data_IF_238659824488
#
_entry.id   IF_238659824488
#
_cell.length_a   1.000
_cell.length_b   1.000
_cell.length_c   1.000
_cell.angle_alpha   90.00
_cell.angle_beta   90.00
_cell.angle_gamma   90.00
#
_symmetry.space_group_name_H-M   'P 1'
#
loop_
_entity.id
_entity.type
_entity.pdbx_description
1 polymer ?
#
# COMPACT_ATOMS: atom_id res chain seq x y z
N UNK A 1 24.70 -15.06 3.98
CA UNK A 1 23.83 -14.13 5.00
C UNK A 1 24.00 -13.11 4.12
N UNK A 2 22.34 -12.67 3.29
CA UNK A 2 22.61 -11.51 2.77
C UNK A 2 22.07 -10.55 3.90
N UNK A 3 22.38 -9.39 3.93
CA UNK A 3 21.77 -8.36 4.88
C UNK A 3 20.54 -8.20 4.61
N UNK A 4 20.16 -8.53 5.99
CA UNK A 4 18.19 -7.99 6.16
C UNK A 4 17.97 -6.38 6.24
N UNK A 5 17.79 -5.91 5.03
CA UNK A 5 17.65 -4.67 4.99
C UNK A 5 16.72 -4.25 5.59
N UNK A 6 16.96 -3.59 7.08
CA UNK A 6 15.80 -3.26 7.65
C UNK A 6 14.70 -2.23 7.08
N UNK A 7 13.52 -2.00 7.67
CA UNK A 7 12.59 -1.11 6.61
C UNK A 7 12.97 0.16 7.18
N UNK A 8 13.33 1.22 6.44
CA UNK A 8 13.28 2.86 6.64
C UNK A 8 12.50 3.59 7.76
N UNK A 9 11.27 2.88 7.69
CA UNK A 9 10.44 3.36 8.19
C UNK A 9 9.81 2.36 9.76
N UNK A 10 9.30 2.47 10.76
CA UNK A 10 8.68 1.79 11.87
C UNK A 10 7.37 1.70 11.71
N UNK A 11 6.67 0.37 12.42
CA UNK A 11 5.41 0.70 12.44
C UNK A 11 4.23 2.53 13.03
N UNK A 12 5.02 2.69 13.81
CA UNK A 12 4.21 4.13 14.45
C UNK A 12 4.75 5.04 13.46
N UNK A 13 5.92 4.99 12.78
CA UNK A 13 6.08 6.43 11.68
C UNK A 13 5.10 5.84 10.42
N UNK A 14 5.11 4.85 9.92
CA UNK A 14 4.04 4.80 9.12
C UNK A 14 2.61 4.62 9.42
N UNK A 15 2.45 4.70 10.40
CA UNK A 15 0.34 4.86 10.91
C UNK A 15 0.96 6.70 11.04
N UNK A 16 1.73 6.82 11.73
CA UNK A 16 1.65 8.87 12.34
C UNK A 16 1.89 9.04 10.67
N UNK A 17 1.98 8.55 9.65
CA UNK A 17 2.12 9.06 8.26
C UNK A 17 0.97 8.87 7.77
N UNK A 18 0.56 8.20 8.13
CA UNK A 18 -1.13 7.36 7.65
C UNK A 18 -2.07 8.37 8.23
N UNK A 19 -2.08 8.64 9.39
CA UNK A 19 -2.80 9.49 9.96
C UNK A 19 -2.90 11.16 9.28
N UNK A 20 -1.32 11.45 9.30
CA UNK A 20 -1.34 12.93 8.32
C UNK A 20 -1.92 13.24 7.08
N UNK A 21 -1.65 11.91 6.49
CA UNK A 21 -2.83 12.06 5.36
C UNK A 21 -4.39 12.24 5.33
N UNK A 22 -4.40 11.00 6.36
CA UNK A 22 -6.16 11.32 6.68
C UNK A 22 -7.07 12.26 6.97
N UNK A 23 -6.07 13.06 7.66
CA UNK A 23 -6.12 14.40 8.16
C UNK A 23 -6.50 15.15 7.23
N UNK A 24 -5.72 15.58 6.61
CA UNK A 24 -5.73 16.09 4.78
C UNK A 24 -6.59 15.85 3.89
N UNK A 25 -6.60 14.43 3.85
CA UNK A 25 -7.73 14.20 2.58
C UNK A 25 -9.08 13.74 3.39
N UNK A 26 -8.95 13.11 4.25
CA UNK A 26 -10.31 13.07 4.56
C UNK A 26 -10.57 12.33 6.14
N UNK A 27 -10.71 13.30 7.38
CA UNK A 27 -10.16 13.23 8.61
C UNK A 27 -11.73 12.28 9.28
N UNK A 28 -12.67 11.96 8.74
CA UNK A 28 -13.80 11.41 9.16
C UNK A 28 -13.23 10.15 9.04
N UNK A 29 -12.49 9.51 8.76
CA UNK A 29 -11.82 7.98 8.49
C UNK A 29 -11.71 7.52 10.43
N UNK A 30 -11.05 8.84 10.96
CA UNK A 30 -10.43 8.86 12.24
C UNK A 30 -11.29 8.90 13.40
N UNK A 31 -12.58 9.42 12.69
CA UNK A 31 -13.74 9.30 13.99
C UNK A 31 -14.14 8.27 13.82
N UNK A 32 -14.72 7.73 12.45
CA UNK A 32 -15.27 6.47 12.60
C UNK A 32 -14.63 5.15 13.69
N UNK A 33 -13.01 5.25 13.37
CA UNK A 33 -12.32 3.85 13.59
C UNK A 33 -12.69 4.08 15.16
N UNK A 34 -12.71 5.40 16.00
CA UNK A 34 -12.40 5.33 17.12
C UNK A 34 -14.15 4.91 17.79
N UNK A 35 -15.15 5.46 17.11
CA UNK A 35 -16.33 5.47 17.02
C UNK A 35 -16.90 4.04 17.22
N UNK A 36 -16.55 3.27 15.94
CA UNK A 36 -16.56 1.40 15.81
C UNK A 36 -16.15 0.70 17.11
N UNK A 37 -14.99 1.61 17.54
CA UNK A 37 -14.14 1.11 18.59
C UNK A 37 -14.81 1.06 19.95
N UNK A 38 -15.31 1.96 20.14
CA UNK A 38 -15.77 2.68 21.46
C UNK A 38 -17.52 1.21 21.18
N UNK A 39 -17.62 1.21 20.16
CA UNK A 39 -19.40 0.65 20.11
C UNK A 39 -18.97 -0.91 20.49
N UNK A 40 -17.91 -1.26 19.52
CA UNK A 40 -17.24 -2.54 19.68
C UNK A 40 -17.58 -3.14 21.51
N UNK A 41 -16.92 -1.92 22.15
CA UNK A 41 -16.76 -2.46 23.95
C UNK A 41 -18.04 -2.25 24.10
N UNK A 42 -18.82 -1.12 24.30
CA UNK A 42 -20.12 -0.93 24.91
C UNK A 42 -21.00 -2.27 24.20
N UNK A 43 -21.42 -2.70 23.55
CA UNK A 43 -21.93 -3.64 22.94
C UNK A 43 -21.38 -4.99 23.49
N UNK A 44 -19.59 -4.94 23.39
CA UNK A 44 -19.27 -6.90 24.59
C UNK A 44 -19.55 -6.20 25.99
N UNK A 45 -19.54 -5.29 26.12
CA UNK A 45 -19.90 -5.15 27.40
C UNK A 45 -21.65 -5.15 27.98
N UNK A 46 -22.49 -4.35 27.24
CA UNK A 46 -23.81 -5.02 26.87
C UNK A 46 -24.03 -6.31 27.27
N UNK A 47 -23.65 -7.30 26.45
CA UNK A 47 -23.66 -8.42 26.56
C UNK A 47 -23.03 -9.25 27.81
N UNK A 48 -22.36 -8.93 28.29
CA UNK A 48 -21.38 -9.49 29.51
C UNK A 48 -22.49 -9.23 30.55
N UNK A 49 -23.30 -7.74 30.74
CA UNK A 49 -24.22 -7.47 31.92
C UNK A 49 -25.46 -8.49 31.89
N UNK A 50 -25.82 -8.89 30.42
CA UNK A 50 -27.83 -9.62 30.26
C UNK A 50 -27.53 -10.63 31.16
N UNK A 51 -26.76 -11.75 31.30
CA UNK A 51 -27.24 -13.19 32.25
C UNK A 51 -27.25 -12.85 33.87
N UNK A 52 -25.97 -12.20 33.98
CA UNK A 52 -25.90 -11.64 35.52
C UNK A 52 -26.90 -10.90 35.94
N UNK A 53 -27.58 -10.05 35.26
CA UNK A 53 -28.19 -8.78 35.89
C UNK A 53 -30.32 -9.46 35.71
N UNK A 54 -30.62 -10.72 34.77
CA UNK A 54 -31.52 -11.33 34.86
C UNK A 54 -31.01 -12.41 35.85
N UNK A 55 -30.14 -12.96 36.11
CA UNK A 55 -30.31 -13.90 37.15
C UNK A 55 -30.60 -13.03 38.46
N UNK A 56 -29.73 -12.51 38.87
CA UNK A 56 -29.76 -11.66 39.56
C UNK A 56 -31.58 -11.17 39.93
N UNK A 57 -31.91 -10.51 39.32
CA UNK A 57 -33.58 -10.62 39.27
C UNK A 57 -34.47 -11.68 39.98
N UNK A 58 -34.27 -12.73 39.18
CA UNK A 58 -34.64 -14.33 39.60
C UNK A 58 -33.78 -14.72 40.92
N UNK A 59 -33.01 -14.55 41.04
CA UNK A 59 -32.69 -14.77 42.59
C UNK A 59 -33.34 -13.78 44.05
N UNK A 60 -33.66 -12.70 43.92
CA UNK A 60 -34.21 -11.38 44.33
C UNK A 60 -36.02 -11.61 44.75
N UNK A 61 -36.25 -12.36 43.57
CA UNK A 61 -38.04 -12.97 43.22
C UNK A 61 -38.63 -11.48 42.46
N UNK A 62 -37.60 -10.58 41.78
CA UNK A 62 -38.53 -9.57 41.61
C UNK A 62 -39.61 -9.33 41.08
N UNK A 63 -40.56 -8.33 40.91
CA UNK A 63 -41.88 -8.51 40.23
C UNK A 63 -41.30 -9.06 38.67
N UNK A 64 -42.21 -9.55 37.89
CA UNK A 64 -42.38 -9.94 36.42
C UNK A 64 -42.13 -8.83 35.40
N UNK A 65 -42.67 -7.34 35.99
CA UNK A 65 -42.51 -5.59 35.15
C UNK A 65 -41.32 -5.35 35.45
N UNK A 66 -40.63 -5.88 36.51
CA UNK A 66 -38.99 -5.42 36.02
C UNK A 66 -37.95 -6.23 35.81
N UNK A 67 -38.46 -7.63 35.94
CA UNK A 67 -37.48 -8.58 34.66
C UNK A 67 -38.01 -8.06 33.53
N UNK A 68 -38.93 -7.87 33.10
CA UNK A 68 -39.57 -8.20 31.73
C UNK A 68 -38.84 -6.52 31.06
N UNK A 69 -39.00 -5.30 32.40
CA UNK A 69 -38.20 -4.21 31.83
C UNK A 69 -36.50 -4.28 31.53
N UNK A 70 -36.00 -5.13 32.40
CA UNK A 70 -34.51 -5.25 32.14
C UNK A 70 -34.00 -6.11 31.00
N UNK A 71 -35.19 -6.98 31.01
CA UNK A 71 -34.72 -7.95 29.54
C UNK A 71 -34.90 -7.07 28.42
N UNK A 72 -36.13 -5.85 28.51
CA UNK A 72 -36.30 -4.94 27.34
C UNK A 72 -35.41 -4.03 27.29
N UNK A 73 -34.94 -3.28 28.49
CA UNK A 73 -33.65 -2.29 28.59
C UNK A 73 -32.04 -3.30 27.53
N UNK A 74 -31.98 -4.17 28.01
CA UNK A 74 -30.45 -4.89 27.26
C UNK A 74 -30.76 -5.39 25.82
N UNK A 75 -32.37 -5.97 25.19
CA UNK A 75 -32.03 -6.07 24.31
C UNK A 75 -32.62 -5.11 23.06
N UNK A 76 -32.99 -3.88 23.92
CA UNK A 76 -32.62 -2.33 23.04
C UNK A 76 -31.56 -1.79 22.98
N UNK A 77 -30.37 -2.27 24.02
CA UNK A 77 -29.25 -1.70 24.08
C UNK A 77 -28.44 -2.30 23.28
N UNK A 78 -28.81 -3.96 22.98
CA UNK A 78 -28.05 -4.72 22.37
C UNK A 78 -28.41 -3.93 20.42
N UNK A 79 -29.63 -4.45 20.34
CA UNK A 79 -30.57 -3.82 19.04
C UNK A 79 -29.55 -2.12 18.28
N UNK A 80 -29.65 -1.34 19.56
CA UNK A 80 -28.93 0.10 19.06
C UNK A 80 -27.39 0.27 18.99
N UNK A 81 -26.85 -0.57 19.83
CA UNK A 81 -25.46 -0.97 19.48
C UNK A 81 -25.06 -1.44 18.34
N UNK A 82 -25.45 -2.90 18.30
CA UNK A 82 -25.11 -3.20 17.03
C UNK A 82 -25.32 -2.57 15.76
N UNK A 83 -26.79 -1.86 15.31
CA UNK A 83 -27.41 -1.29 14.54
C UNK A 83 -26.17 -0.17 14.36
N UNK A 84 -25.88 0.52 15.27
CA UNK A 84 -25.41 1.65 14.97
C UNK A 84 -23.77 1.31 14.26
N UNK A 85 -22.61 -0.11 15.31
CA UNK A 85 -21.96 -0.67 14.72
C UNK A 85 -22.58 -0.78 13.27
N UNK A 86 -23.19 -1.93 12.96
CA UNK A 86 -23.16 -1.98 11.49
C UNK A 86 -23.34 -0.65 10.26
N UNK A 87 -24.36 0.37 10.90
CA UNK A 87 -24.05 1.49 10.13
C UNK A 87 -22.50 2.15 10.50
N UNK A 88 -21.76 2.06 10.70
CA UNK A 88 -20.88 2.73 10.83
C UNK A 88 -19.86 2.08 9.97
N UNK A 89 -19.79 0.31 10.12
CA UNK A 89 -19.17 -0.24 9.32
C UNK A 89 -19.38 -0.12 7.40
N UNK A 90 -20.41 -0.20 7.43
CA UNK A 90 -20.79 0.07 6.05
C UNK A 90 -20.51 1.34 5.78
N UNK A 91 -20.64 2.92 6.22
CA UNK A 91 -20.23 3.99 5.82
C UNK A 91 -18.66 4.19 5.89
N UNK A 92 -17.98 3.03 6.56
CA UNK A 92 -16.15 3.35 6.69
C UNK A 92 -16.17 3.36 5.76
N UNK A 93 -16.23 2.73 4.33
CA UNK A 93 -15.68 2.01 2.94
C UNK A 93 -14.89 3.12 2.31
N UNK A 94 -16.00 4.13 2.35
CA UNK A 94 -15.78 5.63 1.28
C UNK A 94 -14.45 6.55 1.83
N UNK A 95 -14.65 6.76 3.21
CA UNK A 95 -12.94 7.71 3.80
C UNK A 95 -11.85 6.86 3.92
N UNK A 96 -11.95 5.32 3.60
CA UNK A 96 -10.90 4.77 3.62
C UNK A 96 -10.17 4.26 2.13
N UNK A 97 -11.39 4.54 1.18
CA UNK A 97 -11.03 4.53 -0.25
C UNK A 97 -10.58 6.09 -0.70
N UNK A 98 -10.96 7.03 0.35
CA UNK A 98 -10.65 8.51 -0.17
C UNK A 98 -9.15 8.69 0.08
N UNK A 99 -8.88 8.27 1.44
CA UNK A 99 -7.57 8.03 1.87
C UNK A 99 -6.16 7.54 0.90
N UNK A 100 -6.89 6.50 0.54
CA UNK A 100 -6.10 5.57 -0.58
C UNK A 100 -5.96 6.06 -1.99
N UNK A 101 -7.09 6.77 -2.69
CA UNK A 101 -6.84 7.54 -3.80
C UNK A 101 -6.40 8.53 -3.46
N UNK A 102 -6.04 9.09 -2.40
CA UNK A 102 -5.36 10.71 -2.27
C UNK A 102 -3.92 10.06 -2.46
N UNK A 103 -3.65 8.39 -1.80
CA UNK A 103 -2.13 8.16 -2.07
C UNK A 103 -1.35 7.92 -3.49
N UNK A 104 -2.92 7.30 -4.37
CA UNK A 104 -2.83 6.32 -5.68
C UNK A 104 -2.65 8.30 -6.23
N UNK A 105 -3.00 9.29 -6.24
CA UNK A 105 -2.69 10.21 -6.66
C UNK A 105 -1.01 10.76 -6.62
N UNK A 106 -0.80 10.88 -5.28
CA UNK A 106 0.97 10.92 -5.38
C UNK A 106 1.50 10.28 -5.72
N UNK A 107 1.14 8.82 -5.93
CA UNK A 107 2.40 7.59 -6.32
C UNK A 107 2.35 8.15 -7.84
N UNK A 108 1.10 8.46 -8.96
CA UNK A 108 1.25 8.69 -10.12
C UNK A 108 1.42 10.35 -10.63
N UNK A 109 1.63 10.97 -9.25
CA UNK A 109 2.35 12.51 -9.21
C UNK A 109 3.68 12.24 -9.56
N UNK A 110 4.27 11.19 -8.68
CA UNK A 110 5.46 11.03 -8.70
C UNK A 110 6.16 10.17 -10.33
N UNK A 111 5.48 9.29 -10.67
CA UNK A 111 5.63 8.83 -11.62
C UNK A 111 6.01 9.81 -13.21
N UNK A 112 4.41 10.70 -12.88
CA UNK A 112 4.82 11.96 -14.43
C UNK A 112 5.87 13.05 -13.73
N UNK A 113 6.07 13.40 -12.81
CA UNK A 113 7.46 14.58 -12.42
C UNK A 113 8.61 13.83 -12.12
N UNK A 114 9.29 12.47 -11.97
CA UNK A 114 10.09 12.65 -11.84
C UNK A 114 11.13 13.07 -12.84
N UNK A 115 12.37 12.25 -12.89
CA UNK A 115 13.62 12.99 -13.31
C UNK A 115 13.69 11.55 -14.18
N UNK A 116 13.88 11.87 -15.76
CA UNK A 116 13.96 10.74 -17.01
C UNK A 116 14.64 9.38 -16.81
N UNK A 117 15.95 9.90 -16.08
CA UNK A 117 16.96 8.90 -15.43
C UNK A 117 16.18 7.69 -14.54
N UNK A 118 15.54 8.27 -13.99
CA UNK A 118 14.61 7.13 -12.51
C UNK A 118 13.79 6.20 -13.59
N UNK A 119 13.06 6.73 -14.94
CA UNK A 119 11.94 6.09 -15.16
C UNK A 119 13.15 4.26 -15.81
N UNK A 120 14.06 4.60 -16.16
CA UNK A 120 14.97 3.82 -16.69
C UNK A 120 16.26 2.98 -15.36
N UNK A 121 15.65 3.43 -13.87
CA UNK A 121 16.39 2.80 -12.76
C UNK A 121 15.51 1.38 -12.49
N UNK A 122 16.29 0.28 -12.35
CA UNK A 122 15.38 -1.00 -12.21
C UNK A 122 14.83 -1.06 -10.52
N UNK A 123 15.38 -0.38 -9.59
CA UNK A 123 15.23 0.23 -8.05
C UNK A 123 14.26 0.97 -8.55
N UNK A 124 13.66 1.75 -9.25
CA UNK A 124 12.55 3.11 -9.26
C UNK A 124 11.27 2.15 -9.50
N UNK A 125 11.59 0.85 -10.86
CA UNK A 125 11.01 0.64 -11.21
C UNK A 125 10.22 -0.60 -10.06
N UNK A 126 11.06 -1.19 -9.61
CA UNK A 126 10.87 -2.17 -8.26
C UNK A 126 10.23 -1.54 -7.49
N UNK A 127 10.40 -0.56 -6.98
CA UNK A 127 9.57 0.51 -6.01
C UNK A 127 8.41 0.77 -6.49
N UNK A 128 8.75 0.98 -7.72
CA UNK A 128 6.74 1.53 -8.18
C UNK A 128 5.85 0.54 -8.17
N UNK A 129 6.12 -0.57 -8.38
CA UNK A 129 5.27 -1.85 -8.73
C UNK A 129 4.91 -2.17 -7.13
N UNK A 130 6.12 -2.19 -6.46
CA UNK A 130 5.37 -2.38 -5.09
C UNK A 130 4.37 -1.36 -4.26
N UNK A 131 5.08 -0.29 -4.33
CA UNK A 131 4.24 0.94 -4.01
C UNK A 131 2.27 1.14 -4.86
N UNK A 132 2.50 -0.03 -6.30
CA UNK A 132 1.03 0.64 -6.75
C UNK A 132 0.74 -0.34 -5.85
N UNK A 133 1.10 -2.20 -5.42
CA UNK A 133 0.71 -3.43 -4.83
C UNK A 133 -0.14 -2.55 -3.75
N UNK A 134 0.61 -2.44 -3.14
CA UNK A 134 0.36 -1.69 -2.08
C UNK A 134 -1.32 -0.74 -1.97
N UNK A 135 -1.50 -0.29 -2.79
CA UNK A 135 -2.54 0.32 -2.96
C UNK A 135 -3.50 0.24 -3.97
N UNK A 136 -3.72 -0.86 -4.38
CA UNK A 136 -4.32 -1.34 -5.47
C UNK A 136 -6.00 -1.96 -5.39
N UNK A 137 -5.89 -2.33 -4.53
CA UNK A 137 -7.15 -3.16 -3.45
C UNK A 137 -7.68 -2.51 -2.04
N UNK A 138 -9.04 -3.19 -2.26
CA UNK A 138 -9.34 -2.52 -0.49
C UNK A 138 -8.85 -3.38 0.56
N UNK A 139 -8.38 -4.50 0.17
CA UNK A 139 -7.97 -5.47 1.04
C UNK A 139 -5.71 -5.28 1.10
N UNK A 140 -5.39 -4.31 0.48
CA UNK A 140 -4.35 -4.37 0.25
C UNK A 140 -3.24 -2.98 1.60
N UNK A 141 -2.57 -2.86 1.72
CA UNK A 141 -2.45 -1.97 2.94
C UNK A 141 -2.72 -0.57 3.39
N UNK A 142 -2.45 0.22 2.44
CA UNK A 142 -2.64 1.59 2.81
C UNK A 142 -4.70 1.70 2.62
N UNK A 143 -5.74 0.87 2.45
CA UNK A 143 -6.61 0.57 3.21
C UNK A 143 -7.14 -0.22 4.25
N UNK A 144 -6.24 -1.48 4.24
CA UNK A 144 -6.70 -1.97 5.41
C UNK A 144 -6.13 -1.95 6.76
N UNK A 145 -4.86 -0.95 6.68
CA UNK A 145 -4.83 -0.08 7.93
C UNK A 145 -5.43 0.15 8.70
N UNK A 146 -6.34 0.74 8.14
CA UNK A 146 -7.60 1.37 8.82
C UNK A 146 -8.13 0.58 9.44
N UNK A 147 -8.96 -0.83 9.47
CA UNK A 147 -9.63 -1.66 9.83
C UNK A 147 -8.73 -2.21 11.14
N UNK A 148 -7.07 -2.92 10.17
CA UNK A 148 -6.17 -3.08 11.85
C UNK A 148 -6.26 -2.29 12.80
N UNK A 149 -5.95 -0.48 12.54
CA UNK A 149 -6.02 -0.10 13.78
C UNK A 149 -7.40 0.18 14.51
N UNK A 150 -8.55 -0.02 13.49
CA UNK A 150 -10.07 -0.30 14.58
C UNK A 150 -10.10 -1.64 15.11
N UNK A 151 -9.46 -2.71 14.78
CA UNK A 151 -9.39 -3.76 15.47
C UNK A 151 -8.50 -4.00 16.68
N UNK A 152 -7.21 -3.33 16.59
CA UNK A 152 -6.01 -2.39 17.48
C UNK A 152 -7.02 -1.87 18.71
N UNK A 153 -7.64 -0.57 18.53
CA UNK A 153 -8.45 0.06 19.18
C UNK A 153 -9.47 -0.60 20.36
N UNK A 154 -10.13 -1.36 19.30
CA UNK A 154 -11.55 -2.25 19.97
C UNK A 154 -10.58 -3.10 21.22
N UNK A 155 -9.73 -3.92 20.57
CA UNK A 155 -9.02 -5.19 21.86
C UNK A 155 -8.10 -4.12 23.12
N UNK A 156 -7.59 -3.03 22.61
CA UNK A 156 -7.26 -2.38 23.87
C UNK A 156 -8.42 -1.91 24.75
N UNK A 157 -9.14 -1.58 23.85
CA UNK A 157 -10.33 -0.88 24.75
C UNK A 157 -11.53 -1.79 25.62
N UNK A 158 -11.52 -2.92 25.27
CA UNK A 158 -11.99 -4.26 25.79
C UNK A 158 -11.20 -4.65 26.65
N UNK A 159 -9.23 -4.91 26.32
CA UNK A 159 -8.49 -5.23 27.61
C UNK A 159 -8.55 -3.93 28.80
N UNK A 160 -8.55 -3.05 28.54
CA UNK A 160 -8.74 -1.89 30.06
C UNK A 160 -9.91 -2.33 30.65
N UNK A 161 -11.19 -2.53 29.90
CA UNK A 161 -12.78 -2.53 30.75
C UNK A 161 -12.36 -3.98 31.22
N UNK A 162 -11.88 -5.09 30.83
CA UNK A 162 -12.23 -6.27 31.32
C UNK A 162 -11.30 -6.92 32.50
N UNK A 163 -9.79 -5.91 31.92
CA UNK A 163 -9.19 -5.87 33.02
C UNK A 163 -9.52 -5.10 34.61
N UNK A 164 -10.08 -4.10 34.45
CA UNK A 164 -10.88 -3.35 35.91
C UNK A 164 -11.60 -3.96 36.00
N UNK A 165 -12.60 -5.02 35.05
CA UNK A 165 -13.40 -6.06 35.77
C UNK A 165 -13.18 -7.29 36.73
N UNK A 166 -11.94 -7.62 36.09
CA UNK A 166 -11.23 -9.03 36.76
C UNK A 166 -10.55 -8.50 38.06
N UNK A 167 -9.76 -7.28 37.95
CA UNK A 167 -8.98 -7.11 39.26
C UNK A 167 -9.63 -6.85 40.23
N UNK A 168 -10.83 -6.85 40.45
CA UNK A 168 -11.89 -6.51 41.25
C UNK A 168 -11.40 -8.17 42.05
N UNK A 169 -11.34 -9.23 41.26
CA UNK A 169 -11.73 -10.78 41.68
C UNK A 169 -10.54 -10.71 42.36
N UNK A 170 -9.26 -11.07 41.91
CA UNK A 170 -7.82 -11.85 42.16
C UNK A 170 -6.87 -11.44 41.47
N UNK A 171 -5.48 -10.70 41.58
CA UNK A 171 -4.49 -10.45 40.91
C UNK A 171 -3.59 -12.03 40.33
N UNK A 172 -3.74 -13.23 40.85
CA UNK A 172 -3.34 -14.15 40.93
C UNK A 172 -3.65 -14.64 39.37
N UNK A 173 -4.95 -14.80 39.33
CA UNK A 173 -5.94 -15.02 38.23
C UNK A 173 -5.85 -14.08 36.74
N UNK A 174 -5.47 -13.11 36.82
CA UNK A 174 -4.65 -11.71 35.70
C UNK A 174 -3.64 -12.54 35.57
N UNK A 175 -2.26 -12.91 36.59
CA UNK A 175 -0.84 -13.14 36.12
C UNK A 175 -1.02 -14.15 35.32
N UNK A 176 -1.71 -15.67 35.62
CA UNK A 176 -1.74 -16.91 34.89
C UNK A 176 -2.36 -16.60 33.53
N UNK A 177 -3.53 -15.68 33.46
CA UNK A 177 -3.82 -15.12 32.45
C UNK A 177 -2.77 -14.40 31.28
N UNK A 178 -1.87 -13.57 31.66
CA UNK A 178 -0.90 -12.84 31.39
C UNK A 178 0.22 -13.62 31.03
N UNK A 179 0.38 -14.59 31.62
CA UNK A 179 1.61 -15.65 31.52
C UNK A 179 1.44 -16.45 30.26
N UNK A 180 0.31 -17.47 30.06
CA UNK A 180 -0.25 -18.01 29.37
C UNK A 180 -0.57 -17.14 27.62
N UNK A 181 -0.75 -15.69 27.88
CA UNK A 181 -0.67 -15.03 26.54
C UNK A 181 0.60 -14.69 26.26
N UNK A 182 1.03 -14.55 26.94
CA UNK A 182 2.80 -14.26 26.85
C UNK A 182 3.42 -15.62 25.75
N UNK A 183 3.15 -17.01 26.38
CA UNK A 183 3.95 -18.08 25.35
C UNK A 183 3.15 -17.87 24.31
N UNK A 184 1.65 -18.11 24.48
CA UNK A 184 0.51 -17.93 22.93
C UNK A 184 1.49 -16.99 21.91
N UNK A 185 1.64 -15.94 22.33
CA UNK A 185 2.00 -15.10 21.79
C UNK A 185 3.39 -15.38 21.10
N UNK A 186 4.37 -15.76 21.44
CA UNK A 186 6.05 -16.08 21.30
C UNK A 186 5.41 -17.42 20.48
N UNK A 187 4.92 -18.10 20.17
CA UNK A 187 4.54 -19.19 19.57
C UNK A 187 3.95 -18.96 18.15
N UNK A 188 3.30 -17.73 18.58
CA UNK A 188 2.37 -17.14 17.24
C UNK A 188 3.44 -16.45 16.51
N UNK A 189 4.35 -15.03 17.25
CA UNK A 189 5.66 -14.84 16.76
C UNK A 189 6.63 -15.84 15.89
N UNK A 190 6.77 -16.75 16.36
CA UNK A 190 7.66 -17.84 15.68
C UNK A 190 7.17 -18.35 14.49
N UNK A 191 5.76 -18.77 14.22
CA UNK A 191 4.97 -19.18 13.06
C UNK A 191 5.19 -17.78 11.96
N UNK A 192 4.99 -16.65 12.22
CA UNK A 192 5.22 -15.30 11.32
C UNK A 192 6.31 -15.34 11.10
N UNK A 193 7.07 -14.81 12.11
CA UNK A 193 8.89 -15.07 11.33
C UNK A 193 9.37 -16.18 10.63
N UNK A 194 8.62 -17.60 10.96
CA UNK A 194 9.19 -18.19 9.89
C UNK A 194 8.90 -17.69 8.47
N UNK A 195 6.90 -17.89 7.98
CA UNK A 195 6.81 -17.37 7.09
C UNK A 195 7.13 -16.25 6.46
N UNK A 196 7.57 -15.05 7.30
CA UNK A 196 8.22 -13.85 6.81
C UNK A 196 9.26 -14.03 5.67
N UNK A 197 10.04 -14.91 6.77
CA UNK A 197 11.77 -15.52 6.26
C UNK A 197 11.46 -15.72 4.69
N UNK A 198 10.28 -16.56 4.81
CA UNK A 198 10.30 -17.31 3.07
C UNK A 198 9.63 -16.76 2.30
N UNK A 199 9.10 -15.78 2.48
CA UNK A 199 8.53 -14.57 1.61
C UNK A 199 9.16 -14.35 0.51
N UNK A 200 10.25 -14.52 0.16
CA UNK A 200 11.24 -14.32 -0.91
C UNK A 200 10.80 -15.20 -2.02
N UNK A 201 10.51 -16.18 -1.26
CA UNK A 201 9.65 -17.82 -2.26
C UNK A 201 8.37 -17.47 -2.76
N UNK A 202 7.81 -16.55 -2.30
CA UNK A 202 6.40 -16.44 -2.43
C UNK A 202 6.77 -15.29 -3.26
N UNK A 203 7.16 -14.23 -3.40
CA UNK A 203 7.32 -12.87 -4.29
C UNK A 203 7.91 -13.48 -5.71
N UNK A 204 8.81 -14.43 -5.84
CA UNK A 204 9.69 -15.15 -6.52
C UNK A 204 8.28 -15.80 -7.59
N UNK A 205 7.45 -16.67 -6.89
CA UNK A 205 6.24 -17.29 -7.55
C UNK A 205 6.03 -16.79 -8.72
N UNK A 206 5.12 -15.44 -7.46
CA UNK A 206 4.29 -14.43 -8.13
C UNK A 206 5.07 -13.37 -9.16
N UNK A 207 5.90 -12.79 -9.26
CA UNK A 207 7.08 -12.59 -10.18
C UNK A 207 6.98 -13.41 -11.29
N UNK A 208 7.38 -14.64 -11.51
CA UNK A 208 7.47 -15.72 -12.78
C UNK A 208 5.89 -15.94 -13.23
N UNK A 209 5.14 -16.12 -11.92
CA UNK A 209 3.35 -16.39 -12.96
C UNK A 209 2.59 -15.38 -13.25
N UNK A 210 3.09 -14.15 -13.44
CA UNK A 210 2.73 -12.41 -13.45
C UNK A 210 3.40 -12.64 -14.88
N UNK A 211 4.69 -12.62 -15.05
CA UNK A 211 5.48 -12.65 -16.03
C UNK A 211 5.35 -13.84 -17.69
N UNK A 212 4.42 -14.40 -17.20
CA UNK A 212 4.30 -15.56 -17.42
C UNK A 212 2.68 -15.36 -18.11
N UNK A 213 1.54 -15.53 -17.35
CA UNK A 213 0.21 -14.07 -17.67
C UNK A 213 0.42 -12.95 -18.85
N UNK A 214 1.08 -12.07 -18.29
CA UNK A 214 1.34 -11.11 -19.19
C UNK A 214 1.94 -11.62 -20.37
N UNK A 215 2.59 -12.06 -20.43
CA UNK A 215 3.03 -12.53 -21.80
C UNK A 215 2.00 -13.48 -22.81
N UNK A 216 1.39 -14.20 -22.06
CA UNK A 216 0.57 -15.03 -22.76
C UNK A 216 -0.66 -14.25 -23.26
N UNK A 217 -1.53 -13.37 -22.37
CA UNK A 217 -2.09 -12.02 -22.64
C UNK A 217 -1.71 -10.92 -23.89
N UNK A 218 -0.23 -11.32 -24.24
CA UNK A 218 -0.30 -9.76 -24.97
C UNK A 218 -0.47 -10.20 -26.36
N UNK A 219 -0.98 -9.31 -27.08
CA UNK A 219 -1.06 -9.34 -28.50
C UNK A 219 -0.20 -10.08 -29.48
N UNK A 220 1.25 -9.35 -28.88
CA UNK A 220 2.39 -10.11 -30.04
C UNK A 220 2.81 -11.89 -29.88
N UNK A 221 2.45 -12.21 -28.45
CA UNK A 221 2.36 -13.74 -28.40
C UNK A 221 1.11 -14.23 -29.01
N UNK A 222 0.19 -13.64 -29.02
CA UNK A 222 -1.58 -14.47 -29.70
C UNK A 222 -1.23 -15.26 -30.69
N UNK A 223 -0.32 -14.49 -31.85
CA UNK A 223 -0.23 -14.71 -33.15
C UNK A 223 0.93 -16.47 -33.12
N UNK A 224 2.06 -16.33 -32.13
CA UNK A 224 3.11 -17.78 -32.25
C UNK A 224 1.90 -18.45 -31.19
N UNK A 225 1.00 -18.53 -30.44
CA UNK A 225 0.07 -19.65 -29.66
C UNK A 225 -0.69 -20.00 -30.35
N UNK A 226 -1.16 -19.42 -31.83
CA UNK A 226 -1.90 -20.14 -32.19
C UNK A 226 -1.28 -21.13 -33.81
N UNK A 227 -0.48 -20.45 -34.64
CA UNK A 227 0.47 -21.02 -35.38
C UNK A 227 1.83 -22.20 -34.25
N UNK A 228 1.93 -21.48 -33.63
CA UNK A 228 2.65 -23.13 -33.28
C UNK A 228 2.29 -24.02 -31.91
N UNK A 229 0.49 -23.95 -31.69
CA UNK A 229 -0.07 -24.41 -31.00
C UNK A 229 0.61 -24.64 -28.99
N UNK A 230 1.32 -23.68 -29.18
CA UNK A 230 1.99 -23.55 -27.48
C UNK A 230 1.33 -23.55 -26.33
N UNK A 231 -0.36 -23.26 -26.39
CA UNK A 231 -1.09 -23.38 -25.29
C UNK A 231 -0.79 -24.21 -24.20
N UNK A 232 -0.90 -25.65 -24.66
CA UNK A 232 -0.61 -26.98 -23.72
C UNK A 232 0.51 -26.40 -23.31
N UNK A 233 1.68 -26.15 -23.34
CA UNK A 233 3.22 -26.31 -23.20
C UNK A 233 2.95 -24.23 -22.18
N UNK A 234 2.51 -23.64 -22.43
CA UNK A 234 1.84 -22.85 -21.81
C UNK A 234 1.07 -23.13 -20.01
N UNK A 235 0.23 -24.08 -20.37
CA UNK A 235 -0.29 -24.52 -19.14
C UNK A 235 0.35 -25.45 -18.54
N UNK A 236 1.14 -26.49 -18.92
CA UNK A 236 1.73 -26.94 -18.52
C UNK A 236 3.09 -26.46 -17.37
N UNK A 237 3.59 -25.30 -18.01
CA UNK A 237 4.44 -24.29 -17.89
C UNK A 237 3.41 -23.58 -15.92
N UNK A 238 2.92 -23.07 -16.47
CA UNK A 238 1.54 -22.76 -15.11
C UNK A 238 1.61 -23.63 -13.70
N UNK A 239 1.11 -24.80 -14.36
CA UNK A 239 1.33 -25.91 -13.43
C UNK A 239 2.14 -26.18 -12.81
N UNK A 240 3.57 -26.27 -13.93
CA UNK A 240 4.48 -26.65 -12.76
C UNK A 240 5.30 -25.33 -11.96
N UNK A 241 4.64 -24.35 -12.12
CA UNK A 241 4.92 -22.87 -11.28
C UNK A 241 3.93 -22.77 -10.14
N UNK A 242 2.48 -23.50 -10.25
CA UNK A 242 1.54 -23.34 -9.29
C UNK A 242 1.68 -24.60 -8.25
N UNK A 243 2.06 -26.00 -8.96
CA UNK A 243 2.85 -26.76 -7.97
C UNK A 243 3.73 -26.65 -7.03
N UNK A 244 5.04 -26.00 -7.21
CA UNK A 244 5.87 -25.44 -6.64
C UNK A 244 5.33 -24.30 -5.40
N UNK A 245 4.32 -23.71 -5.26
CA UNK A 245 3.37 -22.62 -4.66
C UNK A 245 2.52 -23.37 -3.84
N UNK A 246 2.18 -24.43 -3.94
CA UNK A 246 1.31 -25.60 -3.08
C UNK A 246 2.13 -25.97 -2.03
N UNK A 247 2.86 -26.88 -2.82
CA UNK A 247 4.01 -27.15 -1.39
C UNK A 247 4.54 -25.72 -0.47
N UNK A 248 5.21 -24.77 -1.06
CA UNK A 248 5.19 -23.90 -0.22
C UNK A 248 4.10 -23.55 0.52
N UNK A 249 2.91 -23.15 -0.08
CA UNK A 249 1.50 -23.02 1.27
C UNK A 249 1.13 -23.67 1.97
N UNK A 250 1.53 -25.37 1.73
CA UNK A 250 0.94 -26.79 2.42
C UNK A 250 2.30 -26.52 3.85
N UNK A 251 3.37 -25.74 3.52
CA UNK A 251 4.15 -25.53 4.07
C UNK A 251 3.96 -24.87 5.56
N UNK A 252 3.76 -23.29 4.94
CA UNK A 252 3.47 -22.65 5.73
C UNK A 252 2.46 -22.82 6.75
N UNK A 253 1.06 -23.34 6.11
CA UNK A 253 -0.33 -23.83 6.73
C UNK A 253 -0.05 -25.08 7.59
N UNK A 254 1.15 -25.61 7.28
CA UNK A 254 1.29 -26.82 8.85
C UNK A 254 2.13 -26.09 9.90
N UNK A 255 2.66 -24.87 9.62
CA UNK A 255 3.33 -24.35 10.81
C UNK A 255 2.48 -23.22 11.36
N UNK A 256 0.99 -22.56 10.79
CA UNK A 256 0.19 -22.35 11.17
C UNK A 256 -0.75 -23.13 12.38
N UNK A 257 -1.12 -24.18 11.75
CA UNK A 257 -1.26 -25.59 12.79
C UNK A 257 -0.93 -26.06 13.51
N UNK A 258 0.34 -25.85 13.45
CA UNK A 258 0.98 -26.08 15.21
C UNK A 258 0.97 -24.92 16.27
N UNK A 259 0.63 -23.99 15.69
CA UNK A 259 0.33 -22.39 16.28
C UNK A 259 -1.25 -22.37 16.88
N UNK A 260 -1.81 -22.63 16.02
CA UNK A 260 -2.96 -22.85 16.12
C UNK A 260 -3.38 -23.93 17.50
N UNK A 261 -3.17 -25.09 17.20
CA UNK A 261 -3.24 -26.32 18.24
C UNK A 261 -2.74 -25.80 19.58
N UNK A 262 -1.38 -25.26 19.43
CA UNK A 262 -0.39 -24.55 20.70
C UNK A 262 -1.82 -23.69 21.80
N UNK A 263 -1.81 -22.65 20.88
CA UNK A 263 -2.71 -22.05 21.32
C UNK A 263 -4.26 -22.51 22.04
N UNK A 264 -4.92 -23.17 21.07
CA UNK A 264 -5.86 -24.01 21.06
C UNK A 264 -5.81 -24.72 22.68
N UNK A 265 -4.79 -25.46 23.35
CA UNK A 265 -4.07 -26.05 24.34
C UNK A 265 -3.69 -25.19 25.46
N UNK A 266 -3.15 -24.20 25.30
CA UNK A 266 -3.25 -22.62 26.16
C UNK A 266 -4.45 -22.60 26.78
N UNK A 267 -5.29 -22.14 25.61
CA UNK A 267 -6.58 -21.04 26.12
C UNK A 267 -7.54 -22.29 26.93
N UNK A 268 -7.24 -23.88 26.85
CA UNK A 268 -7.94 -24.56 27.31
C UNK A 268 -7.15 -24.72 28.72
N UNK A 269 -6.14 -25.14 28.95
CA UNK A 269 -5.47 -25.00 30.00
C UNK A 269 -5.90 -23.53 30.81
N UNK A 270 -5.93 -22.42 30.36
CA UNK A 270 -5.87 -21.23 30.97
C UNK A 270 -7.78 -21.38 31.50
N UNK A 271 -8.59 -21.44 30.48
CA UNK A 271 -9.69 -21.50 30.92
C UNK A 271 -9.98 -22.61 31.99
N UNK A 272 -9.40 -23.85 31.86
CA UNK A 272 -9.79 -24.78 32.88
C UNK A 272 -8.81 -24.22 34.45
N UNK A 273 -7.91 -23.77 34.48
CA UNK A 273 -7.58 -23.04 35.73
C UNK A 273 -8.49 -21.81 35.92
N UNK A 274 -8.86 -21.38 35.70
CA UNK A 274 -9.78 -20.05 35.79
C UNK A 274 -11.36 -20.46 36.65
N UNK A 275 -11.46 -21.81 35.70
CA UNK A 275 -13.03 -21.65 35.93
C UNK A 275 -13.09 -22.74 37.11
N UNK A 276 -11.94 -23.56 37.37
CA UNK A 276 -11.70 -24.27 38.92
C UNK A 276 -11.41 -23.52 40.04
N UNK A 277 -10.71 -22.06 39.64
CA UNK A 277 -10.70 -21.25 41.11
C UNK A 277 -11.79 -20.59 41.22
N UNK A 278 -12.50 -19.90 40.31
CA UNK A 278 -13.97 -19.46 40.36
C UNK A 278 -14.78 -20.53 41.02
N UNK A 279 -14.71 -22.03 40.88
CA UNK A 279 -15.99 -22.93 40.98
C UNK A 279 -15.32 -23.17 42.33
N UNK A 280 -14.20 -22.91 42.80
CA UNK A 280 -13.74 -23.23 44.49
C UNK A 280 -14.37 -21.85 45.05
N UNK A 281 -14.08 -20.49 44.30
CA UNK A 281 -14.42 -19.20 45.09
C UNK A 281 -15.79 -19.46 45.38
N UNK A 282 -16.98 -20.30 44.51
CA UNK A 282 -18.61 -20.30 44.31
C UNK A 282 -19.15 -21.16 44.89
N UNK A 283 -18.13 -22.58 45.55
CA UNK A 283 -18.75 -23.23 46.96
C UNK A 283 -18.24 -23.11 47.96
N UNK A 284 -17.38 -21.60 48.11
CA UNK A 284 -16.93 -21.52 50.02
C UNK A 284 -17.98 -20.05 49.88
N UNK A 285 -19.11 -19.83 49.47
CA UNK A 285 -20.45 -19.11 49.45
C UNK A 285 -19.77 -17.49 49.49
N UNK A 286 -18.66 -17.64 48.32
CA UNK A 286 -18.23 -16.13 48.36
C UNK A 286 -17.87 -15.66 47.26
N UNK A 287 -18.98 -16.13 45.96
CA UNK A 287 -19.20 -15.55 45.45
C UNK A 287 -20.77 -15.99 44.67
N UNK A 288 -21.81 -14.63 44.51
CA UNK A 288 -23.18 -15.03 43.88
C UNK A 288 -22.59 -15.92 42.56
N UNK A 289 -24.19 -16.70 42.06
CA UNK A 289 -24.56 -17.36 41.09
C UNK A 289 -24.08 -16.23 39.93
N UNK A 290 -24.77 -14.82 39.84
CA UNK A 290 -24.96 -13.54 38.68
C UNK A 290 -23.43 -13.62 38.55
N UNK A 291 -22.50 -13.26 40.05
CA UNK A 291 -21.04 -13.12 40.09
C UNK A 291 -20.03 -14.28 39.25
N UNK A 292 -20.54 -14.98 39.56
CA UNK A 292 -19.85 -16.30 38.99
C UNK A 292 -19.69 -16.60 37.26
N UNK A 293 -21.16 -15.98 36.57
CA UNK A 293 -21.48 -15.88 35.51
C UNK A 293 -20.36 -14.77 34.57
N UNK A 294 -20.50 -13.65 35.62
CA UNK A 294 -20.23 -12.03 35.08
C UNK A 294 -18.76 -12.99 34.49
N UNK A 295 -17.86 -13.16 36.14
CA UNK A 295 -16.16 -13.33 35.93
C UNK A 295 -15.87 -14.60 34.90
N UNK A 296 -16.41 -15.76 34.92
CA UNK A 296 -16.69 -16.60 34.21
C UNK A 296 -16.30 -16.29 32.46
N UNK A 297 -17.40 -15.35 32.25
CA UNK A 297 -17.49 -14.77 30.69
C UNK A 297 -16.79 -14.15 30.51
N UNK A 298 -16.82 -13.70 31.58
CA UNK A 298 -14.90 -12.09 31.46
C UNK A 298 -13.94 -12.75 31.05
N UNK A 299 -13.75 -13.58 31.82
CA UNK A 299 -12.59 -14.31 31.74
C UNK A 299 -11.89 -14.82 30.58
N UNK A 300 -12.94 -15.53 29.12
CA UNK A 300 -12.73 -16.01 28.00
C UNK A 300 -12.78 -14.51 27.48
N UNK A 301 -13.66 -13.90 27.68
CA UNK A 301 -13.63 -13.04 26.68
C UNK A 301 -12.38 -11.86 26.89
N UNK A 302 -12.33 -11.90 28.30
CA UNK A 302 -10.66 -10.98 28.17
C UNK A 302 -9.40 -11.69 27.79
N UNK A 303 -9.14 -12.93 27.51
CA UNK A 303 -8.36 -13.34 26.47
C UNK A 303 -8.71 -13.36 24.87
N UNK A 304 -9.76 -12.91 24.74
CA UNK A 304 -9.90 -12.57 23.12
C UNK A 304 -9.11 -11.33 22.59
N UNK A 305 -9.72 -10.45 23.85
CA UNK A 305 -9.02 -8.91 23.79
C UNK A 305 -7.58 -9.29 23.33
N UNK A 306 -6.84 -10.01 24.70
CA UNK A 306 -5.33 -9.99 24.60
C UNK A 306 -4.45 -10.60 23.33
N UNK A 307 -5.46 -11.20 23.04
CA UNK A 307 -5.15 -12.27 21.67
C UNK A 307 -5.12 -11.44 20.31
N UNK A 308 -6.11 -10.72 20.29
CA UNK A 308 -7.18 -9.77 19.09
C UNK A 308 -5.38 -8.39 19.70
N UNK A 309 -5.23 -8.14 20.40
CA UNK A 309 -3.90 -6.89 20.43
C UNK A 309 -2.99 -7.67 19.67
N UNK A 310 -2.62 -8.79 19.93
CA UNK A 310 -1.50 -8.84 18.97
C UNK A 310 -1.58 -9.31 18.01
N UNK A 311 -2.66 -10.14 17.30
CA UNK A 311 -2.92 -10.29 16.11
C UNK A 311 -2.84 -8.83 15.25
N UNK A 312 -3.72 -7.78 16.06
CA UNK A 312 -3.39 -6.79 15.28
C UNK A 312 -2.24 -6.06 15.18
N UNK A 313 -1.20 -6.00 16.37
CA UNK A 313 -0.21 -5.77 16.18
C UNK A 313 1.12 -6.44 15.35
N UNK A 314 0.74 -7.60 14.98
CA UNK A 314 1.25 -8.07 13.79
C UNK A 314 0.58 -7.81 12.11
N UNK A 315 -0.54 -7.99 12.66
CA UNK A 315 -0.93 -7.55 11.25
C UNK A 315 -0.76 -6.12 10.63
N UNK A 316 -0.65 -5.19 11.71
CA UNK A 316 -0.16 -3.53 11.70
C UNK A 316 1.35 -3.82 11.30
N UNK A 317 2.17 -4.61 11.59
CA UNK A 317 3.74 -4.44 11.39
C UNK A 317 3.74 -4.91 10.10
N UNK A 318 2.99 -6.17 9.18
CA UNK A 318 3.47 -6.57 7.72
C UNK A 318 2.37 -5.30 6.63
N UNK A 319 1.78 -4.59 7.34
CA UNK A 319 0.92 -3.63 6.39
C UNK A 319 1.86 -2.08 6.22
N UNK A 320 2.77 -2.37 7.65
CA UNK A 320 3.81 -1.30 7.59
C UNK A 320 5.26 -1.50 7.06
N UNK A 321 5.21 -2.32 6.41
CA UNK A 321 6.07 -3.06 5.29
C UNK A 321 6.13 -2.59 4.28
N UNK A 322 4.78 -2.53 3.74
CA UNK A 322 4.29 -2.12 2.40
C UNK A 322 3.87 -1.08 2.37
N UNK A 323 4.07 -0.22 3.35
CA UNK A 323 3.62 1.13 3.27
C UNK A 323 5.11 2.14 3.52
N UNK A 324 6.21 1.17 3.92
CA UNK A 324 7.52 1.77 3.89
C UNK A 324 7.85 2.04 2.39
N UNK A 325 8.13 0.68 1.80
CA UNK A 325 7.70 0.90 0.10
C UNK A 325 7.58 1.90 -0.45
N UNK A 326 5.64 2.45 -0.14
CA UNK A 326 5.21 3.44 -0.90
C UNK A 326 6.30 5.04 -0.25
N UNK A 327 6.46 4.84 0.60
CA UNK A 327 7.06 5.98 1.23
C UNK A 327 8.66 5.84 0.42
N UNK A 328 9.54 4.98 0.53
CA UNK A 328 10.15 4.73 -0.14
C UNK A 328 10.83 5.27 -1.56
N UNK A 329 9.55 5.01 -1.96
CA UNK A 329 9.47 5.49 -3.32
C UNK A 329 8.70 7.07 -3.57
N UNK A 330 7.54 6.95 -2.66
CA UNK A 330 7.75 8.41 -3.20
C UNK A 330 9.03 9.53 -2.83
N UNK A 331 9.77 9.29 -1.99
CA UNK A 331 11.05 10.10 -1.15
C UNK A 331 12.32 9.35 -2.09
N UNK A 332 12.24 8.98 -3.46
CA UNK A 332 13.19 8.54 -4.14
C UNK A 332 13.96 9.64 -5.00
N UNK A 333 15.34 9.75 -4.76
CA UNK A 333 15.67 10.86 -5.21
C UNK A 333 15.50 11.20 -6.66
N UNK A 334 15.31 12.73 -6.50
CA UNK A 334 15.54 13.14 -7.99
C UNK A 334 17.31 13.76 -8.16
N UNK A 335 17.59 12.87 -9.23
CA UNK A 335 19.23 13.48 -9.72
C UNK A 335 18.81 15.02 -10.26
N UNK A 336 17.88 15.68 -10.88
CA UNK A 336 17.66 16.65 -11.63
C UNK A 336 16.87 17.45 -10.71
N UNK A 337 17.45 19.16 -10.50
CA UNK A 337 16.77 20.24 -10.39
C UNK A 337 15.06 20.51 -10.97
N UNK A 338 14.30 20.70 -10.39
CA UNK A 338 13.16 21.04 -10.39
C UNK A 338 12.31 22.00 -9.70
N UNK A 339 13.43 22.57 -8.82
CA UNK A 339 12.80 24.08 -7.86
C UNK A 339 14.22 24.65 -7.59
N UNK A 340 14.35 25.68 -7.90
CA UNK A 340 15.18 26.92 -8.38
C UNK A 340 15.77 27.15 -9.29
N UNK A 341 17.13 26.95 -9.37
CA UNK A 341 17.98 27.01 -10.45
C UNK A 341 18.36 28.68 -10.50
N UNK A 342 19.53 28.24 -11.83
CA UNK A 342 19.40 30.36 -12.61
C UNK A 342 18.60 29.96 -13.44
N UNK A 343 18.22 31.31 -13.72
CA UNK A 343 16.90 31.57 -14.76
C UNK A 343 17.24 31.40 -16.10
N UNK A 344 16.83 31.06 -16.72
CA UNK A 344 17.29 30.73 -18.24
C UNK A 344 17.15 32.03 -18.89
N UNK A 345 18.39 32.48 -19.57
CA UNK A 345 18.30 33.88 -20.11
C UNK A 345 16.71 33.69 -21.22
N UNK A 346 16.65 35.34 -21.45
CA UNK A 346 15.82 35.71 -22.17
C UNK A 346 16.60 35.40 -23.76
N UNK A 347 16.52 34.97 -24.71
CA UNK A 347 17.12 34.95 -25.81
C UNK A 347 16.02 34.81 -26.88
N UNK A 348 15.89 35.43 -28.41
CA UNK A 348 15.38 34.88 -29.36
C UNK A 348 15.94 33.55 -30.40
N UNK A 349 16.97 33.10 -29.58
CA UNK A 349 17.98 32.03 -30.25
C UNK A 349 18.90 31.39 -29.54
N UNK A 350 19.34 30.25 -29.04
CA UNK A 350 20.25 29.82 -28.02
C UNK A 350 21.17 29.01 -28.83
N UNK A 351 22.44 28.97 -28.09
CA UNK A 351 23.38 28.47 -28.58
C UNK A 351 23.56 27.05 -27.64
N UNK A 352 23.65 25.47 -28.23
CA UNK A 352 23.91 24.92 -27.71
C UNK A 352 25.48 24.04 -27.46
N UNK A 353 26.07 23.65 -26.62
CA UNK A 353 27.66 23.58 -26.80
C UNK A 353 27.57 22.18 -26.10
N UNK A 354 28.50 21.19 -26.85
CA UNK A 354 28.75 20.23 -25.80
C UNK A 354 30.12 20.02 -25.53
N UNK A 355 30.87 19.60 -24.49
CA UNK A 355 32.29 19.87 -23.81
C UNK A 355 32.75 18.70 -23.21
N UNK A 356 33.47 17.89 -24.29
CA UNK A 356 34.15 16.70 -23.43
C UNK A 356 32.94 16.03 -23.11
N UNK A 357 31.81 15.79 -23.80
CA UNK A 357 30.54 14.63 -23.31
C UNK A 357 30.78 13.25 -23.69
N UNK A 358 30.99 12.75 -22.10
CA UNK A 358 31.22 10.89 -22.48
C UNK A 358 29.22 10.91 -22.31
N UNK A 359 28.65 9.68 -22.30
CA UNK A 359 27.71 9.07 -21.65
C UNK A 359 27.31 7.67 -21.50
N UNK A 360 27.41 7.25 -20.82
CA UNK A 360 26.81 5.48 -20.48
C UNK A 360 25.29 5.01 -20.03
N UNK A 361 24.89 4.39 -20.54
CA UNK A 361 23.76 3.72 -19.49
C UNK A 361 23.59 3.26 -18.63
N UNK A 362 22.79 3.40 -17.60
CA UNK A 362 22.96 2.40 -16.40
C UNK A 362 22.83 1.09 -16.69
N UNK A 363 24.30 0.14 -16.16
CA UNK A 363 24.48 -1.12 -16.34
C UNK A 363 24.68 -1.20 -17.97
N UNK A 364 25.01 -0.71 -18.52
CA UNK A 364 26.22 -0.87 -20.03
C UNK A 364 27.62 -0.31 -19.42
N UNK A 365 28.52 -1.77 -20.41
CA UNK A 365 30.16 -1.76 -20.24
C UNK A 365 30.52 -1.05 -20.81
N UNK A 366 30.03 -0.29 -22.05
CA UNK A 366 30.74 0.91 -22.89
C UNK A 366 29.59 2.44 -22.76
N UNK A 367 30.70 3.00 -23.15
CA UNK A 367 30.06 4.49 -23.50
C UNK A 367 29.28 4.24 -24.79
N UNK A 368 28.13 5.07 -25.16
CA UNK A 368 27.36 4.74 -25.81
C UNK A 368 27.77 6.70 -27.10
N UNK A 369 27.94 7.11 -25.85
CA UNK A 369 28.46 8.57 -26.86
C UNK A 369 30.01 8.54 -26.14
N UNK A 370 31.23 9.25 -26.94
CA UNK A 370 32.87 9.41 -25.73
C UNK A 370 33.34 10.34 -26.23
N UNK A 371 33.77 11.11 -25.77
CA UNK A 371 34.65 13.00 -25.76
C UNK A 371 33.85 13.35 -26.69
N UNK A 372 32.70 13.60 -26.78
CA UNK A 372 32.20 14.42 -27.92
C UNK A 372 32.27 15.70 -27.65
N UNK A 373 32.91 16.18 -28.70
CA UNK A 373 32.35 17.86 -28.95
C UNK A 373 31.81 18.50 -29.88
N UNK A 374 30.76 19.22 -29.43
CA UNK A 374 29.73 19.76 -30.87
C UNK A 374 29.27 20.85 -30.18
N UNK A 375 29.29 22.36 -31.05
CA UNK A 375 28.78 23.46 -31.17
C UNK A 375 27.39 23.55 -31.69
N UNK A 376 26.29 23.58 -31.72
CA UNK A 376 25.13 24.23 -32.43
C UNK A 376 24.69 25.12 -32.06
N UNK A 377 25.17 26.51 -33.40
CA UNK A 377 24.81 27.87 -32.84
C UNK A 377 23.14 28.19 -32.95
N UNK A 378 23.25 29.50 -32.95
CA UNK A 378 21.79 30.19 -32.81
C UNK A 378 21.11 30.50 -34.44
N UNK A 379 20.29 29.81 -34.24
CA UNK A 379 19.35 29.24 -35.34
C UNK A 379 19.89 28.16 -36.69
N UNK A 380 21.14 28.00 -36.27
CA UNK A 380 21.72 26.51 -36.71
C UNK A 380 20.64 25.41 -37.43
N UNK A 381 21.09 24.66 -38.75
CA UNK A 381 20.35 23.31 -38.53
C UNK A 381 21.27 22.55 -38.77
N UNK A 382 21.18 21.59 -38.51
CA UNK A 382 22.41 20.68 -37.55
C UNK A 382 21.16 18.82 -38.47
N UNK A 383 22.18 18.41 -39.13
CA UNK A 383 21.70 16.73 -39.96
C UNK A 383 22.92 15.66 -39.09
N UNK A 384 22.38 14.96 -38.29
CA UNK A 384 22.97 13.74 -37.13
C UNK A 384 22.36 12.32 -38.49
N UNK A 385 23.84 12.06 -39.09
CA UNK A 385 23.59 10.76 -39.93
C UNK A 385 24.36 9.88 -38.87
N UNK A 386 24.19 8.58 -39.15
CA UNK A 386 24.82 7.42 -38.85
C UNK A 386 24.29 6.38 -38.84
N UNK A 387 24.53 5.09 -38.42
CA UNK A 387 24.13 3.61 -38.29
C UNK A 387 23.40 3.26 -37.11
N UNK A 388 22.78 2.40 -37.21
CA UNK A 388 21.54 2.43 -35.96
C UNK A 388 22.45 2.07 -34.51
N UNK A 389 21.98 2.41 -33.51
CA UNK A 389 23.06 2.18 -32.93
C UNK A 389 23.79 3.09 -32.17
N UNK A 390 24.36 3.89 -33.61
CA UNK A 390 25.32 5.14 -33.05
C UNK A 390 25.25 6.20 -31.89
N UNK A 391 24.31 6.13 -31.05
CA UNK A 391 23.93 7.09 -30.22
C UNK A 391 23.42 8.36 -30.49
N UNK A 392 22.63 8.57 -32.04
CA UNK A 392 21.66 9.74 -32.17
C UNK A 392 20.51 9.96 -31.07
N UNK A 393 20.36 9.13 -31.24
CA UNK A 393 18.69 9.61 -30.30
C UNK A 393 19.17 9.83 -28.59
N UNK A 394 20.66 9.07 -28.20
CA UNK A 394 21.14 9.62 -26.92
C UNK A 394 21.66 11.01 -27.22
N UNK A 395 22.05 11.41 -27.72
CA UNK A 395 22.72 12.45 -28.31
C UNK A 395 21.39 14.03 -28.12
N UNK A 396 20.41 13.42 -29.07
CA UNK A 396 19.36 14.74 -29.08
C UNK A 396 18.74 14.64 -27.32
N UNK A 397 18.50 13.16 -26.55
CA UNK A 397 17.97 13.16 -25.27
C UNK A 397 19.01 13.95 -24.46
N UNK A 398 20.47 13.90 -24.49
CA UNK A 398 21.45 14.96 -23.99
C UNK A 398 21.41 16.13 -24.11
N UNK A 399 20.91 16.71 -25.49
CA UNK A 399 20.46 18.23 -25.87
C UNK A 399 19.49 18.12 -25.47
N UNK A 400 18.82 17.69 -25.19
CA UNK A 400 16.92 18.11 -24.32
C UNK A 400 17.24 18.15 -23.07
N UNK A 401 18.24 17.55 -22.27
CA UNK A 401 18.31 17.48 -21.00
C UNK A 401 17.44 15.96 -20.06
N UNK A 402 17.41 15.24 -20.80
CA UNK A 402 16.52 14.20 -20.38
C UNK A 402 17.42 12.94 -20.17
N UNK A 403 19.06 13.69 -19.80
CA UNK A 403 20.05 12.70 -18.96
C UNK A 403 21.02 14.09 -18.99
N UNK A 404 21.95 13.77 -17.94
CA UNK A 404 22.70 14.42 -17.91
C UNK A 404 24.12 13.76 -18.90
N UNK A 405 25.43 14.18 -18.64
CA UNK A 405 26.42 13.45 -19.59
C UNK A 405 27.02 12.62 -17.93
N UNK A 406 27.57 11.27 -18.22
CA UNK A 406 28.77 10.69 -17.71
C UNK A 406 29.91 11.48 -17.27
N UNK A 407 30.76 11.86 -18.32
CA UNK A 407 31.47 13.19 -18.13
C UNK A 407 31.39 14.18 -18.73
N UNK A 408 31.91 14.87 -18.77
CA UNK A 408 31.88 16.48 -19.61
C UNK A 408 30.55 17.17 -19.04
N UNK A 409 30.17 18.26 -19.87
CA UNK A 409 29.03 19.24 -19.96
C UNK A 409 28.31 19.77 -21.07
N UNK A 410 26.82 19.89 -20.80
CA UNK A 410 26.29 19.79 -22.17
C UNK A 410 26.02 21.65 -21.27
N UNK A 411 26.06 22.62 -22.08
CA UNK A 411 26.06 24.07 -22.52
C UNK A 411 24.76 24.71 -22.99
N UNK A 412 24.09 25.59 -22.29
CA UNK A 412 22.92 26.74 -23.36
C UNK A 412 23.78 28.00 -22.78
N UNK A 413 24.13 28.71 -23.88
CA UNK A 413 24.62 30.15 -23.68
C UNK A 413 25.66 30.28 -22.82
N UNK A 414 26.42 29.11 -22.23
CA UNK A 414 27.94 28.80 -21.99
C UNK A 414 27.34 28.76 -20.21
N UNK A 415 25.87 28.09 -19.67
CA UNK A 415 25.99 27.97 -18.40
C UNK A 415 25.39 26.43 -18.54
N UNK A 416 26.12 25.74 -17.81
CA UNK A 416 25.60 24.57 -17.58
C UNK A 416 24.22 23.86 -17.88
N UNK A 417 23.49 22.83 -17.88
CA UNK A 417 22.26 22.68 -18.37
C UNK A 417 22.03 22.22 -16.64
N UNK A 418 22.88 21.63 -15.61
CA UNK A 418 22.42 21.32 -14.41
C UNK A 418 22.24 22.50 -13.60
N UNK A 419 22.93 23.14 -13.85
CA UNK A 419 22.54 24.69 -12.95
C UNK A 419 20.91 25.38 -13.42
N UNK A 420 20.08 24.90 -14.47
CA UNK A 420 18.67 25.15 -14.72
C UNK A 420 17.58 24.59 -13.66
N UNK A 421 16.36 24.94 -13.70
CA UNK A 421 15.19 24.84 -13.84
C UNK A 421 15.24 23.21 -14.53
N UNK A 422 15.57 22.44 -14.51
CA UNK A 422 14.87 21.22 -15.64
C UNK A 422 13.57 21.38 -16.12
N UNK A 423 12.23 21.66 -15.72
CA UNK A 423 11.26 22.19 -16.33
C UNK A 423 11.55 23.03 -17.34
N UNK A 424 11.74 24.51 -17.01
CA UNK A 424 12.19 25.49 -17.91
C UNK A 424 13.15 25.25 -19.06
N UNK A 425 14.09 24.19 -18.87
CA UNK A 425 14.53 23.75 -20.00
C UNK A 425 13.97 23.62 -21.00
N UNK A 426 13.35 22.29 -20.55
CA UNK A 426 12.22 21.39 -21.26
C UNK A 426 11.44 22.21 -22.00
N UNK A 427 11.15 23.31 -21.84
CA UNK A 427 10.10 24.44 -22.05
C UNK A 427 11.19 24.99 -23.55
N UNK A 428 12.49 24.66 -23.70
CA UNK A 428 12.78 25.60 -24.85
C UNK A 428 12.89 24.62 -25.98
N UNK A 429 12.76 23.72 -25.98
CA UNK A 429 11.94 22.54 -26.39
C UNK A 429 10.98 21.55 -27.31
N UNK A 430 10.92 21.68 -28.82
CA UNK A 430 9.47 20.90 -29.22
C UNK A 430 10.73 20.00 -30.08
N UNK A 431 10.09 18.64 -29.83
CA UNK A 431 10.57 17.38 -30.03
C UNK A 431 10.01 16.64 -30.61
N UNK A 432 9.77 15.78 -32.22
CA UNK A 432 9.35 14.60 -32.34
C UNK A 432 10.28 13.23 -32.07
N UNK A 433 9.73 12.32 -31.16
CA UNK A 433 10.56 11.67 -30.81
C UNK A 433 9.84 10.01 -31.74
N UNK A 434 11.01 8.75 -32.39
CA UNK A 434 9.97 8.23 -33.09
C UNK A 434 9.25 7.43 -32.30
N UNK A 435 8.88 7.10 -31.09
CA UNK A 435 8.22 6.46 -30.50
C UNK A 435 7.40 7.51 -30.12
N UNK A 436 5.83 7.90 -30.37
CA UNK A 436 5.10 8.72 -29.91
C UNK A 436 3.89 8.11 -29.14
N UNK A 437 3.23 8.61 -28.51
CA UNK A 437 1.74 8.41 -27.55
C UNK A 437 0.92 8.87 -28.43
N UNK A 438 -0.19 8.00 -29.14
CA UNK A 438 -1.84 8.64 -29.07
C UNK A 438 -2.60 8.46 -28.07
N UNK A 439 -3.05 9.55 -27.59
CA UNK A 439 -4.15 9.19 -26.28
C UNK A 439 -5.56 8.66 -26.61
N UNK A 440 -6.40 7.85 -25.83
CA UNK A 440 -7.74 7.79 -26.56
C UNK A 440 -8.44 8.89 -26.70
N UNK A 441 -8.54 9.80 -27.41
CA UNK A 441 -9.01 11.24 -27.05
C UNK A 441 -9.55 11.46 -28.43
N UNK A 442 -10.08 12.64 -28.50
CA UNK A 442 -10.14 13.70 -29.44
C UNK A 442 -9.00 14.03 -30.87
N UNK A 443 -8.65 14.30 -32.07
CA UNK A 443 -7.31 14.44 -32.48
C UNK A 443 -7.38 15.90 -31.99
N UNK A 444 -8.31 16.73 -31.52
CA UNK A 444 -7.68 18.36 -31.18
C UNK A 444 -7.07 18.08 -29.71
N UNK A 445 -8.02 17.51 -28.81
CA UNK A 445 -7.05 17.44 -27.78
C UNK A 445 -5.66 16.94 -27.31
N UNK A 446 -5.45 15.81 -28.55
CA UNK A 446 -3.99 15.45 -28.88
C UNK A 446 -2.96 16.27 -29.44
N UNK A 447 -3.78 17.22 -30.05
CA UNK A 447 -3.07 18.22 -30.32
C UNK A 447 -2.44 19.50 -29.56
N UNK A 448 -3.53 19.64 -28.84
CA UNK A 448 -3.75 21.06 -28.06
C UNK A 448 -3.00 20.41 -26.51
N UNK A 449 -3.22 19.09 -26.59
CA UNK A 449 -2.54 18.46 -25.13
C UNK A 449 -3.24 19.46 -24.01
N UNK A 450 -4.73 19.39 -24.36
CA UNK A 450 -5.18 20.14 -23.29
C UNK A 450 -6.85 19.68 -23.84
N UNK A 451 -7.81 19.94 -22.36
CA UNK A 451 -9.43 19.81 -22.99
C UNK A 451 -10.13 20.76 -22.59
N UNK A 452 -9.12 22.13 -22.45
CA UNK A 452 -9.71 23.40 -22.23
C UNK A 452 -9.37 24.05 -23.37
N UNK A 453 -10.57 25.01 -23.85
CA UNK A 453 -9.76 26.39 -24.26
C UNK A 453 -9.09 25.71 -25.72
N UNK A 454 -9.66 25.44 -26.39
CA UNK A 454 -8.57 24.30 -27.51
C UNK A 454 -8.64 25.78 -28.68
N UNK A 455 -7.29 26.67 -28.86
CA UNK A 455 -8.11 27.83 -29.81
C UNK A 455 -8.12 27.02 -31.28
N UNK A 456 -9.32 26.84 -31.99
CA UNK A 456 -9.26 25.95 -33.45
C UNK A 456 -8.55 26.95 -34.16
N UNK A 457 -8.19 28.13 -34.23
CA UNK A 457 -7.79 28.87 -35.47
C UNK A 457 -6.12 28.90 -35.59
N UNK A 458 -5.62 28.45 -34.04
CA UNK A 458 -4.04 27.87 -34.24
C UNK A 458 -3.90 26.41 -34.30
N UNK A 459 -5.49 25.72 -33.73
CA UNK A 459 -5.10 24.22 -33.97
C UNK A 459 -5.23 23.81 -35.72
N UNK A 460 -6.38 24.55 -36.15
CA UNK A 460 -6.13 24.61 -37.82
C UNK A 460 -5.03 25.06 -38.85
N UNK A 461 -4.14 25.50 -38.32
CA UNK A 461 -2.88 26.30 -38.59
C UNK A 461 -1.88 25.27 -38.77
N UNK A 462 -1.75 24.74 -37.36
CA UNK A 462 -1.24 23.39 -37.11
C UNK A 462 -1.24 22.27 -38.13
N UNK A 463 -2.10 21.96 -37.86
CA UNK A 463 -2.53 20.30 -39.12
C UNK A 463 -2.56 20.86 -40.43
N UNK A 464 -2.87 22.24 -40.94
CA UNK A 464 -2.28 22.76 -42.43
C UNK A 464 -0.80 22.82 -42.98
N UNK A 465 -0.23 23.02 -41.83
CA UNK A 465 1.31 23.13 -42.15
C UNK A 465 1.99 21.95 -41.40
N UNK A 466 1.16 20.38 -40.93
CA UNK A 466 1.85 19.24 -41.09
C UNK A 466 1.28 18.47 -42.03
N UNK A 467 0.95 19.09 -42.87
CA UNK A 467 0.18 18.58 -44.24
C UNK A 467 -1.01 17.23 -43.80
N UNK A 468 -1.97 17.74 -43.07
CA UNK A 468 -3.07 16.88 -42.09
C UNK A 468 -4.07 16.94 -42.88
N UNK A 469 -4.27 18.24 -43.23
CA UNK A 469 -5.64 18.85 -43.72
C UNK A 469 -7.00 18.01 -44.16
N UNK A 470 -6.75 16.93 -45.20
CA UNK A 470 -7.53 16.07 -46.16
C UNK A 470 -7.66 14.85 -45.27
N UNK A 471 -6.35 14.36 -44.55
CA UNK A 471 -6.92 13.68 -43.47
C UNK A 471 -7.69 13.10 -42.24
N UNK A 472 -7.47 14.68 -41.94
CA UNK A 472 -8.49 14.90 -40.76
C UNK A 472 -9.68 15.34 -41.22
N UNK A 473 -10.18 15.68 -42.52
CA UNK A 473 -11.43 15.99 -42.76
C UNK A 473 -12.18 15.02 -43.11
N UNK A 474 -11.89 14.18 -43.27
CA UNK A 474 -12.32 12.31 -43.50
C UNK A 474 -12.42 11.92 -42.37
N UNK A 475 -12.03 12.22 -41.21
CA UNK A 475 -12.35 11.23 -39.77
C UNK A 475 -13.60 11.83 -39.62
N UNK A 476 -14.46 11.44 -38.53
CA UNK A 476 -15.81 12.04 -38.70
C UNK A 476 -15.99 12.58 -37.08
#
# INVERSE_FOLDING_TARGET
MKDKIKPKYNAAQNVGWMVKIAWKVRKRVLFICVAMAALEVLYNLTQLYVAPEILSCVERHAPVGELLGTIGFFTLALFLTMGLKEYLREISMYPRVDVRSGIVGMIARKCNMTSFPNTLDVKFIKLKEKAHHSVQGNTEAAENIWKTLTVLLQNVGGFLVYLAILSRLNWVLLVVIAATCVVGFLVSRYSSNWIFRHRDEEETFYAKKSYIRKKAESVELAKDIRIFGLQNWLNELLDRIHNVYLDFRLRCEKIKLLADVTEALLTMARNGIAYAYLLHLALRDSLSVPEFILYFTAVSTFTTWVMGILQAAEKLHEESLDLSQVREFLEYPEPFRFEGGTAIPKADAYELKLEHVSFRYPGAEEDTIHDLDLTVRPGEKLAIVGLNGAGKTTLVKLLCGLFDPTEGRVLLNGVDVRDFNRREYYGLFSAVFQEFSILDVTVAENIAQTNENIDTKKLWDCIEKAGLTETIQKLP
#
